data_IF_172080897992
#
_entry.id   IF_172080897992
#
_cell.length_a   1.000
_cell.length_b   1.000
_cell.length_c   1.000
_cell.angle_alpha   90.00
_cell.angle_beta   90.00
_cell.angle_gamma   90.00
#
_symmetry.space_group_name_H-M   'P 1'
#
loop_
_entity.id
_entity.type
_entity.pdbx_description
1 polymer ?
#
# COMPACT_ATOMS: atom_id res chain seq x y z
N UNK A 1 -87.53 -59.83 -24.74
CA UNK A 1 -86.80 -59.01 -25.02
C UNK A 1 -86.45 -58.04 -23.91
N UNK A 2 -85.06 -58.70 -23.68
CA UNK A 2 -84.11 -57.91 -22.46
C UNK A 2 -82.75 -56.77 -23.45
N UNK A 3 -82.86 -55.77 -23.11
CA UNK A 3 -82.39 -55.02 -23.97
C UNK A 3 -81.02 -55.07 -22.94
N UNK A 4 -79.50 -54.76 -23.81
CA UNK A 4 -78.67 -54.86 -23.26
C UNK A 4 -77.92 -53.57 -23.62
N UNK A 5 -77.53 -52.83 -22.65
CA UNK A 5 -77.44 -51.47 -22.51
C UNK A 5 -75.45 -51.44 -22.63
N UNK A 6 -75.02 -51.00 -23.90
CA UNK A 6 -73.72 -51.15 -23.53
C UNK A 6 -72.75 -49.56 -22.94
N UNK A 7 -72.58 -49.59 -22.09
CA UNK A 7 -71.58 -48.42 -21.57
C UNK A 7 -70.69 -48.24 -21.92
N UNK A 8 -70.23 -47.33 -22.88
CA UNK A 8 -68.81 -46.80 -23.40
C UNK A 8 -68.35 -46.11 -22.79
N UNK A 9 -66.98 -46.71 -21.96
CA UNK A 9 -65.93 -45.78 -20.65
C UNK A 9 -65.22 -44.91 -21.85
N UNK A 10 -65.42 -43.57 -21.61
CA UNK A 10 -64.23 -42.57 -21.99
C UNK A 10 -62.93 -42.52 -21.56
N UNK A 11 -61.93 -43.16 -22.09
CA UNK A 11 -60.68 -42.87 -21.34
C UNK A 11 -59.93 -41.17 -21.65
N UNK A 12 -60.03 -40.62 -20.88
CA UNK A 12 -59.45 -39.26 -20.96
C UNK A 12 -57.88 -39.16 -20.91
N UNK A 13 -57.09 -39.06 -21.81
CA UNK A 13 -55.27 -39.10 -21.79
C UNK A 13 -55.28 -38.09 -20.96
N UNK A 14 -54.63 -38.13 -20.08
CA UNK A 14 -53.83 -36.97 -19.34
C UNK A 14 -52.34 -36.39 -20.08
N UNK A 15 -51.84 -35.72 -20.69
CA UNK A 15 -50.99 -35.46 -21.45
C UNK A 15 -50.43 -35.20 -20.27
N UNK A 16 -49.25 -35.03 -19.68
CA UNK A 16 -48.46 -34.28 -18.45
C UNK A 16 -47.45 -33.34 -19.67
N UNK A 17 -47.94 -32.11 -19.58
CA UNK A 17 -46.77 -31.48 -20.10
C UNK A 17 -45.45 -31.48 -19.05
N UNK A 18 -44.42 -31.63 -19.83
CA UNK A 18 -42.75 -31.27 -19.36
C UNK A 18 -42.58 -30.37 -19.51
N UNK A 19 -42.15 -28.86 -18.43
CA UNK A 19 -41.55 -27.90 -18.83
C UNK A 19 -40.45 -28.00 -19.09
N UNK A 20 -39.60 -27.50 -19.95
CA UNK A 20 -38.12 -27.50 -20.27
C UNK A 20 -37.69 -25.73 -19.18
N UNK A 21 -37.25 -26.48 -17.99
CA UNK A 21 -36.47 -25.61 -17.26
C UNK A 21 -34.91 -25.08 -17.61
N UNK A 22 -35.06 -24.12 -19.00
CA UNK A 22 -33.73 -23.43 -19.18
C UNK A 22 -33.14 -22.77 -18.13
N UNK A 23 -32.17 -23.02 -17.68
CA UNK A 23 -31.27 -22.33 -16.22
C UNK A 23 -31.08 -20.79 -16.99
N UNK A 24 -31.69 -20.39 -16.71
CA UNK A 24 -31.03 -18.58 -16.53
C UNK A 24 -29.70 -18.61 -15.60
N UNK A 25 -29.03 -18.21 -16.22
CA UNK A 25 -27.39 -17.47 -15.34
C UNK A 25 -28.29 -16.06 -14.61
N UNK A 26 -28.12 -16.61 -13.55
CA UNK A 26 -28.24 -15.34 -12.38
C UNK A 26 -27.19 -15.00 -12.40
N UNK A 27 -26.60 -14.40 -12.64
CA UNK A 27 -25.23 -13.20 -12.49
C UNK A 27 -25.23 -12.60 -11.21
N UNK A 28 -24.78 -14.14 -10.36
CA UNK A 28 -24.89 -13.46 -9.08
C UNK A 28 -23.98 -12.40 -9.23
N UNK A 29 -23.61 -11.01 -9.75
CA UNK A 29 -22.94 -10.41 -9.53
C UNK A 29 -21.50 -10.68 -7.49
N UNK A 30 -20.82 -10.91 -7.78
CA UNK A 30 -19.75 -11.28 -6.93
C UNK A 30 -19.21 -9.87 -6.99
N UNK A 31 -19.91 -9.23 -6.13
CA UNK A 31 -19.32 -7.86 -4.84
C UNK A 31 -18.16 -8.49 -4.47
N UNK A 32 -16.86 -8.29 -5.47
CA UNK A 32 -15.46 -7.98 -4.69
C UNK A 32 -15.48 -7.17 -4.21
N UNK A 33 -15.61 -7.18 -2.49
CA UNK A 33 -15.05 -6.74 -1.84
C UNK A 33 -13.89 -6.77 -1.18
N UNK A 34 -12.76 -6.36 -2.34
CA UNK A 34 -11.39 -5.95 -1.90
C UNK A 34 -10.80 -5.63 -0.51
N UNK A 35 -11.54 -4.83 0.06
CA UNK A 35 -11.20 -4.21 1.57
C UNK A 35 -11.82 -5.17 2.84
N UNK A 36 -11.43 -5.87 3.29
CA UNK A 36 -11.43 -6.53 4.38
C UNK A 36 -10.44 -5.29 5.11
N UNK A 37 -10.43 -4.95 6.00
CA UNK A 37 -9.64 -3.92 6.89
C UNK A 37 -8.30 -5.05 7.32
N UNK A 38 -7.20 -5.03 6.61
CA UNK A 38 -6.30 -5.49 6.71
C UNK A 38 -4.69 -4.11 7.20
N UNK A 39 -5.05 -4.44 8.83
CA UNK A 39 -3.94 -3.29 8.95
C UNK A 39 -4.74 -1.52 9.48
N UNK A 40 -4.48 -1.55 10.75
CA UNK A 40 -4.35 0.29 11.93
C UNK A 40 -5.78 0.80 11.22
N UNK A 41 -6.49 1.62 12.15
CA UNK A 41 -7.10 2.84 11.81
C UNK A 41 -6.83 3.48 10.95
N UNK A 42 -7.26 3.09 9.44
CA UNK A 42 -7.06 4.02 8.37
C UNK A 42 -7.88 5.28 8.55
N UNK A 43 -6.70 6.51 8.75
CA UNK A 43 -7.67 7.71 8.95
C UNK A 43 -8.25 8.23 7.67
N UNK A 44 -9.25 8.73 8.28
CA UNK A 44 -11.02 9.22 6.64
C UNK A 44 -9.88 10.26 6.17
N UNK A 45 -8.74 10.41 5.88
CA UNK A 45 -7.92 11.45 5.18
C UNK A 45 -7.43 10.98 4.23
N UNK A 46 -7.04 9.24 3.95
CA UNK A 46 -6.48 8.47 3.02
C UNK A 46 -7.22 8.10 1.85
N UNK A 47 -8.64 8.85 1.93
CA UNK A 47 -9.73 8.10 1.08
C UNK A 47 -10.42 10.07 0.34
N UNK A 48 -10.20 9.57 -0.96
CA UNK A 48 -10.64 11.21 -1.54
C UNK A 48 -12.70 11.27 -1.17
N UNK A 49 -13.35 12.06 -1.64
CA UNK A 49 -14.62 12.48 -1.52
C UNK A 49 -14.97 11.68 -2.79
N UNK A 50 -14.68 11.12 -3.68
CA UNK A 50 -15.59 10.97 -4.55
C UNK A 50 -15.90 11.89 -5.91
N UNK A 51 -15.97 11.24 -6.50
CA UNK A 51 -16.61 11.75 -7.88
C UNK A 51 -17.83 12.12 -8.08
N UNK A 52 -18.74 13.24 -8.55
CA UNK A 52 -20.45 12.98 -9.00
C UNK A 52 -20.36 12.19 -10.32
N UNK A 53 -22.17 11.71 -10.20
CA UNK A 53 -21.59 10.49 -11.27
C UNK A 53 -21.79 11.20 -12.52
N UNK A 54 -20.99 10.49 -13.60
CA UNK A 54 -21.24 11.24 -14.93
C UNK A 54 -20.46 12.62 -15.45
N UNK A 55 -19.18 12.74 -14.39
CA UNK A 55 -18.26 13.49 -14.41
C UNK A 55 -16.79 12.90 -14.66
N UNK A 56 -16.09 13.16 -15.06
CA UNK A 56 -14.69 12.63 -14.99
C UNK A 56 -13.98 12.77 -13.69
N UNK A 57 -13.39 12.01 -12.89
CA UNK A 57 -13.32 12.25 -11.64
C UNK A 57 -11.89 13.13 -11.84
N UNK A 58 -11.11 14.08 -10.80
CA UNK A 58 -9.99 14.54 -10.95
C UNK A 58 -9.32 13.86 -9.40
N UNK A 59 -8.03 13.96 -9.45
CA UNK A 59 -6.88 13.32 -8.64
C UNK A 59 -7.50 13.37 -7.22
N UNK A 60 -7.57 14.81 -6.51
CA UNK A 60 -8.21 14.95 -5.63
C UNK A 60 -9.71 13.83 -5.31
N UNK A 61 -10.02 13.89 -5.83
CA UNK A 61 -11.36 12.95 -5.63
C UNK A 61 -11.17 11.52 -5.49
N UNK A 62 -10.47 11.24 -6.23
CA UNK A 62 -10.17 9.32 -6.44
C UNK A 62 -8.25 8.98 -5.88
N UNK A 63 -7.79 9.54 -5.50
CA UNK A 63 -6.70 9.21 -5.33
C UNK A 63 -6.56 8.76 -3.63
N UNK A 64 -5.73 7.61 -3.18
CA UNK A 64 -6.16 7.22 -2.23
C UNK A 64 -4.53 6.43 -1.30
N UNK A 65 -4.90 6.45 -0.25
CA UNK A 65 -3.44 6.20 0.91
C UNK A 65 -1.92 6.76 0.37
N UNK A 66 -1.09 6.06 -0.11
CA UNK A 66 0.17 7.29 -0.15
C UNK A 66 0.41 7.94 -1.66
N UNK A 67 -0.51 7.67 -2.43
CA UNK A 67 -0.75 8.61 -3.53
C UNK A 67 -1.32 9.93 -3.37
N UNK A 68 -2.39 9.98 -2.16
CA UNK A 68 -2.97 11.04 -1.98
C UNK A 68 -2.43 11.68 -0.82
N UNK A 69 -2.03 10.80 -0.13
CA UNK A 69 -0.63 11.78 0.85
C UNK A 69 0.27 12.41 0.34
N UNK A 70 0.67 11.75 -0.48
CA UNK A 70 1.90 12.78 -1.56
C UNK A 70 1.45 13.87 -2.15
N UNK A 71 -0.14 13.64 -2.88
CA UNK A 71 -0.42 14.45 -3.92
C UNK A 71 -0.84 16.05 -2.43
N UNK A 72 -1.56 15.89 -1.49
CA UNK A 72 -1.70 16.35 -0.06
C UNK A 72 -0.73 17.35 0.20
N UNK A 73 0.59 16.51 0.12
CA UNK A 73 1.84 17.53 0.57
C UNK A 73 2.46 18.08 -0.34
N UNK A 74 2.26 17.77 -1.83
CA UNK A 74 2.68 18.31 -2.80
C UNK A 74 1.98 19.84 -2.86
N UNK A 75 0.97 19.55 -2.82
CA UNK A 75 -0.41 20.89 -3.15
C UNK A 75 -0.22 22.10 -1.68
N UNK A 76 0.05 21.93 -0.52
CA UNK A 76 0.67 22.34 0.16
C UNK A 76 2.20 23.05 0.10
N UNK A 77 2.88 22.69 -0.98
CA UNK A 77 4.16 22.79 -1.32
C UNK A 77 5.19 22.32 -0.76
N UNK A 78 5.01 21.07 -0.05
CA UNK A 78 5.87 19.95 1.05
C UNK A 78 6.18 18.87 0.33
N UNK A 79 7.35 18.52 0.36
CA UNK A 79 7.84 16.94 -0.28
C UNK A 79 7.40 16.12 0.72
N UNK A 80 6.88 14.74 0.46
CA UNK A 80 6.42 13.57 1.80
C UNK A 80 7.99 12.80 1.92
N UNK A 81 8.69 12.99 0.55
CA UNK A 81 10.05 12.12 0.82
C UNK A 81 10.88 12.93 0.46
N UNK A 82 12.05 12.19 1.23
CA UNK A 82 13.06 13.05 1.53
C UNK A 82 14.19 12.28 0.19
N UNK A 83 14.26 12.83 -0.95
CA UNK A 83 14.82 12.59 -2.19
C UNK A 83 16.43 13.17 -1.98
N UNK A 84 16.71 13.98 -0.90
CA UNK A 84 17.81 14.75 -1.44
C UNK A 84 19.03 14.11 -0.49
N UNK A 85 20.55 14.42 -1.86
CA UNK A 85 21.58 13.43 -1.03
C UNK A 85 21.74 13.92 0.44
N UNK A 86 22.59 13.34 0.91
CA UNK A 86 23.12 13.41 2.46
C UNK A 86 24.03 14.75 2.13
N UNK A 87 23.62 15.75 3.15
CA UNK A 87 23.94 17.30 2.49
C UNK A 87 25.75 16.96 3.82
N UNK A 88 26.66 17.12 3.36
CA UNK A 88 27.64 17.07 3.93
C UNK A 88 28.89 18.66 3.87
N UNK A 89 28.25 19.41 5.00
CA UNK A 89 28.42 20.74 5.33
C UNK A 89 29.85 20.94 5.75
N UNK A 90 30.13 19.95 6.72
CA UNK A 90 31.49 19.88 7.27
C UNK A 90 32.10 18.62 7.29
N UNK A 91 33.72 18.00 8.00
CA UNK A 91 34.13 17.29 7.86
C UNK A 91 33.83 16.28 9.10
N UNK A 92 32.85 15.12 9.24
CA UNK A 92 32.27 15.15 10.25
C UNK A 92 33.61 14.40 11.72
N UNK A 93 33.39 14.82 12.59
CA UNK A 93 34.42 14.25 13.70
C UNK A 93 33.77 14.05 14.83
N UNK A 94 34.30 13.19 15.91
CA UNK A 94 33.39 13.01 17.09
C UNK A 94 33.03 13.69 18.00
N UNK A 95 33.27 15.18 17.88
CA UNK A 95 32.73 16.27 18.30
C UNK A 95 31.81 16.51 17.52
N UNK A 96 31.66 16.77 16.91
CA UNK A 96 30.81 16.97 15.36
C UNK A 96 30.43 16.39 14.21
N UNK A 97 29.66 14.79 14.61
CA UNK A 97 29.56 14.04 13.45
C UNK A 97 28.42 14.49 12.37
N UNK A 98 28.63 14.44 11.23
CA UNK A 98 27.62 14.11 10.31
C UNK A 98 26.21 13.30 10.91
N UNK A 99 25.00 13.93 11.12
CA UNK A 99 23.77 13.55 11.74
C UNK A 99 22.75 12.64 10.65
N UNK A 100 22.67 11.34 10.66
CA UNK A 100 21.66 11.15 9.73
C UNK A 100 20.60 11.02 10.19
N UNK A 101 19.36 11.18 9.74
CA UNK A 101 17.71 10.77 10.08
C UNK A 101 17.90 9.58 9.80
N UNK A 102 16.74 8.60 10.48
CA UNK A 102 16.31 7.58 9.96
C UNK A 102 15.26 7.28 10.52
N UNK A 103 14.23 6.75 10.19
CA UNK A 103 12.83 5.99 10.61
C UNK A 103 13.21 4.60 11.31
N UNK A 104 13.94 3.91 10.68
CA UNK A 104 14.30 2.91 10.88
C UNK A 104 15.56 3.29 11.87
N UNK A 105 15.77 1.71 12.69
CA UNK A 105 17.04 1.20 13.48
C UNK A 105 18.53 1.58 13.02
N UNK A 106 18.28 1.09 11.48
CA UNK A 106 20.11 1.12 10.61
C UNK A 106 19.70 1.97 8.99
N UNK A 107 20.19 2.63 8.88
CA UNK A 107 20.36 3.29 7.44
C UNK A 107 21.57 3.14 6.95
N UNK A 108 21.22 2.53 5.65
CA UNK A 108 22.80 3.06 4.76
C UNK A 108 22.99 4.04 4.17
N UNK A 109 24.02 4.26 4.13
CA UNK A 109 25.04 5.84 3.68
C UNK A 109 26.24 5.66 2.48
N UNK A 110 25.79 6.05 1.99
CA UNK A 110 26.95 6.36 0.84
C UNK A 110 28.18 7.19 1.27
N UNK A 111 29.35 7.02 1.15
CA UNK A 111 30.48 8.20 1.61
C UNK A 111 31.11 8.29 0.36
N UNK A 112 31.39 9.25 -0.29
CA UNK A 112 31.97 9.73 -1.05
C UNK A 112 33.37 10.86 -0.74
N UNK A 113 33.62 10.85 0.29
CA UNK A 113 34.43 11.90 0.87
C UNK A 113 33.97 13.36 1.03
N UNK A 114 35.25 14.03 2.36
CA UNK A 114 35.04 15.14 2.24
C UNK A 114 35.88 15.85 1.72
N UNK A 115 36.34 17.40 1.11
CA UNK A 115 35.17 17.31 0.03
C UNK A 115 34.65 16.04 -0.63
N UNK A 116 33.35 16.57 -1.19
CA UNK A 116 32.34 15.86 -2.11
C UNK A 116 33.15 15.06 -3.14
N UNK A 117 33.47 13.38 -3.15
CA UNK A 117 34.05 12.67 -4.49
C UNK A 117 35.67 12.73 -3.82
N UNK A 118 35.75 13.17 -2.82
CA UNK A 118 37.73 12.43 -2.67
C UNK A 118 37.95 11.60 -2.74
N UNK A 119 36.68 10.73 -2.77
CA UNK A 119 37.60 9.06 -3.06
C UNK A 119 36.18 8.49 -3.53
N UNK A 120 36.63 7.22 -3.69
CA UNK A 120 35.18 6.25 -3.99
C UNK A 120 33.88 5.98 -3.40
N UNK A 121 33.05 5.59 -3.62
CA UNK A 121 31.39 5.71 -2.73
C UNK A 121 31.90 4.27 -2.24
N UNK A 122 31.72 4.57 -0.90
CA UNK A 122 31.82 3.32 0.56
C UNK A 122 30.46 3.45 0.53
N UNK A 123 29.41 2.16 0.89
CA UNK A 123 28.67 2.00 1.79
C UNK A 123 28.67 1.03 3.04
N UNK A 124 28.43 1.94 4.34
CA UNK A 124 28.14 2.41 5.55
C UNK A 124 26.83 1.83 5.96
N UNK A 125 26.94 0.72 6.80
CA UNK A 125 25.41 0.38 7.57
C UNK A 125 25.48 1.61 8.44
N UNK A 126 24.76 2.60 9.35
CA UNK A 126 24.64 3.39 10.67
C UNK A 126 23.52 3.03 11.19
N UNK A 127 23.76 2.25 12.52
CA UNK A 127 23.03 1.65 13.41
C UNK A 127 22.69 2.77 14.65
N UNK A 128 21.70 2.66 15.25
CA UNK A 128 21.19 3.62 16.38
C UNK A 128 22.05 2.83 17.70
N UNK A 129 22.34 1.49 17.65
CA UNK A 129 23.34 1.01 18.87
C UNK A 129 24.46 1.46 19.00
N UNK A 130 24.94 1.98 17.64
CA UNK A 130 26.47 2.36 17.48
C UNK A 130 26.51 3.98 17.85
N UNK A 131 27.63 3.97 19.29
CA UNK A 131 27.73 5.69 19.22
C UNK A 131 28.14 6.42 18.33
N UNK A 132 29.00 5.75 17.31
CA UNK A 132 29.51 6.42 15.83
C UNK A 132 29.95 5.30 14.70
N UNK A 133 29.88 5.67 13.56
CA UNK A 133 30.19 4.81 12.31
C UNK A 133 30.95 5.62 11.38
N UNK A 134 31.68 5.20 11.26
CA UNK A 134 33.05 5.59 10.27
C UNK A 134 33.52 5.65 9.29
N UNK A 135 33.79 6.05 8.19
CA UNK A 135 34.73 5.81 6.92
C UNK A 135 35.42 5.03 6.90
N UNK A 136 35.85 4.43 6.58
CA UNK A 136 37.15 3.25 6.53
C UNK A 136 38.55 4.28 5.67
N UNK A 137 37.80 4.68 4.80
CA UNK A 137 39.08 5.43 3.90
C UNK A 137 39.64 7.04 4.10
N UNK A 138 37.99 8.19 4.45
CA UNK A 138 38.47 9.34 4.40
C UNK A 138 38.00 9.77 6.27
N UNK A 139 37.50 8.75 6.71
CA UNK A 139 37.35 9.00 8.40
C UNK A 139 36.26 9.66 9.17
N UNK A 140 35.33 9.99 7.99
CA UNK A 140 34.26 10.72 8.16
C UNK A 140 33.75 10.13 9.75
N UNK A 141 33.26 10.46 10.35
CA UNK A 141 31.76 10.00 11.60
C UNK A 141 30.36 10.12 11.54
N UNK A 142 29.45 9.63 11.27
CA UNK A 142 28.05 9.54 10.95
C UNK A 142 27.47 9.02 12.54
N UNK A 143 26.38 9.77 13.01
CA UNK A 143 25.44 9.17 14.08
C UNK A 143 24.28 9.30 13.05
N UNK A 144 23.58 8.40 13.99
CA UNK A 144 22.29 7.78 13.60
C UNK A 144 21.35 8.98 13.84
N UNK A 145 20.37 9.95 13.84
CA UNK A 145 19.45 10.30 14.66
C UNK A 145 18.18 9.91 14.55
N UNK A 146 17.37 8.70 15.48
CA UNK A 146 16.23 8.18 15.38
C UNK A 146 15.00 9.07 15.74
N UNK A 147 14.57 8.73 14.00
CA UNK A 147 13.30 9.50 14.26
C UNK A 147 11.61 8.71 14.68
N UNK A 148 12.02 7.27 13.82
CA UNK A 148 10.74 6.19 14.39
C UNK A 148 10.04 6.20 15.85
N UNK A 149 9.51 5.18 15.80
CA UNK A 149 9.02 5.03 17.34
C UNK A 149 9.64 3.63 17.51
N UNK A 150 9.72 3.13 18.87
CA UNK A 150 10.14 1.95 19.25
C UNK A 150 9.51 0.54 18.64
N UNK A 151 8.17 0.72 18.72
CA UNK A 151 6.85 -0.87 18.32
C UNK A 151 7.34 -1.34 17.26
N UNK A 152 8.14 -1.03 16.35
CA UNK A 152 8.51 -1.83 14.95
C UNK A 152 9.27 -3.26 15.12
N UNK A 153 9.23 -4.23 16.19
CA UNK A 153 9.67 -5.26 15.64
C UNK A 153 9.68 -6.24 14.11
N UNK A 154 10.75 -6.24 13.19
CA UNK A 154 10.46 -6.82 12.12
C UNK A 154 10.40 -8.48 12.48
N UNK A 155 8.87 -8.98 12.82
CA UNK A 155 8.30 -9.99 12.73
C UNK A 155 8.40 -10.67 11.37
N UNK A 156 9.64 -11.47 11.03
CA UNK A 156 9.71 -12.13 10.26
C UNK A 156 8.77 -13.71 10.19
N UNK A 157 7.74 -13.62 9.86
CA UNK A 157 6.58 -14.54 9.26
C UNK A 157 6.80 -15.57 8.11
#
# INVERSE_FOLDING_TARGET
MLTITIQRALRTNLFRAVASQTPRPSSAFRTFSVLGPRYGELDKDFFGPGAKPGTVPTDLEQATGPERAELLANLEGKSLWDMKPLELTHMGTKKDPIIVKSVDPERYVGCTGYPVDSHEMIWLVVDKNHEFDRCPECGQVYKLNFVGTESHGHGHH
#
